data_IF_622148352966
#
_entry.id   IF_622148352966
#
_cell.length_a   1.000
_cell.length_b   1.000
_cell.length_c   1.000
_cell.angle_alpha   90.00
_cell.angle_beta   90.00
_cell.angle_gamma   90.00
#
_symmetry.space_group_name_H-M   'P 1'
#
loop_
_entity.id
_entity.type
_entity.pdbx_description
1 polymer ?
#
# COMPACT_ATOMS: atom_id res chain seq x y z
N UNK A 1 16.55 -66.40 6.90
CA UNK A 1 17.29 -67.94 5.57
C UNK A 1 15.61 -67.84 5.24
N UNK A 2 15.44 -67.58 4.58
CA UNK A 2 15.11 -67.73 3.33
C UNK A 2 14.50 -69.16 2.95
N UNK A 3 13.28 -68.77 1.70
CA UNK A 3 11.96 -69.54 1.49
C UNK A 3 13.29 -70.69 0.61
N UNK A 4 12.11 -71.85 0.05
CA UNK A 4 11.61 -71.77 -1.23
C UNK A 4 10.23 -72.24 -1.41
N UNK A 5 9.73 -71.78 -2.99
CA UNK A 5 8.46 -71.46 -3.64
C UNK A 5 8.03 -72.73 -4.45
N UNK A 6 6.97 -72.72 -4.75
CA UNK A 6 6.19 -73.36 -5.79
C UNK A 6 5.50 -74.67 -5.28
N UNK A 7 4.17 -74.14 -5.55
CA UNK A 7 2.88 -73.95 -7.12
C UNK A 7 2.28 -75.07 -6.73
N UNK A 8 0.74 -75.32 -7.55
CA UNK A 8 0.04 -74.12 -8.18
C UNK A 8 -1.19 -75.13 -7.85
N UNK A 9 -2.49 -74.39 -8.66
CA UNK A 9 -3.86 -75.01 -8.49
C UNK A 9 -4.63 -75.77 -7.96
N UNK A 10 -5.60 -76.20 -7.78
CA UNK A 10 -7.21 -75.26 -8.15
C UNK A 10 -8.25 -75.52 -7.44
N UNK A 11 -9.05 -75.00 -7.38
CA UNK A 11 -10.69 -75.66 -7.77
C UNK A 11 -11.55 -75.65 -5.90
N UNK A 12 -12.07 -74.52 -5.37
CA UNK A 12 -13.19 -75.09 -5.43
C UNK A 12 -13.92 -73.36 -5.10
N UNK A 13 -14.24 -72.93 -6.11
CA UNK A 13 -15.69 -71.74 -6.10
C UNK A 13 -16.63 -72.93 -6.16
N UNK A 14 -17.11 -73.13 -4.64
CA UNK A 14 -18.41 -74.22 -4.67
C UNK A 14 -19.43 -72.81 -4.32
N UNK A 15 -20.16 -72.85 -5.19
CA UNK A 15 -21.32 -72.32 -5.99
C UNK A 15 -22.64 -73.01 -4.75
N UNK A 16 -23.30 -72.21 -3.93
CA UNK A 16 -24.31 -72.38 -3.06
C UNK A 16 -25.51 -71.07 -2.81
N UNK A 17 -25.59 -70.46 -3.97
CA UNK A 17 -27.22 -69.31 -4.09
C UNK A 17 -28.20 -71.08 -4.15
N UNK A 18 -28.32 -71.58 -2.60
CA UNK A 18 -29.76 -72.14 -2.35
C UNK A 18 -30.99 -71.51 -2.66
N UNK A 19 -31.71 -71.51 -3.55
CA UNK A 19 -32.81 -70.91 -3.60
C UNK A 19 -33.42 -71.93 -2.86
N UNK A 20 -33.96 -71.30 -1.85
CA UNK A 20 -34.85 -72.26 -0.98
C UNK A 20 -36.12 -70.37 -0.22
N UNK A 21 -36.42 -69.76 -1.52
CA UNK A 21 -37.34 -68.69 -0.74
C UNK A 21 -38.80 -69.30 -1.01
N UNK A 22 -39.11 -69.70 0.74
CA UNK A 22 -40.39 -69.56 0.69
C UNK A 22 -41.13 -68.71 -0.03
N UNK A 23 -42.53 -69.14 -0.03
CA UNK A 23 -43.78 -67.86 -1.03
C UNK A 23 -43.37 -66.84 -0.07
N UNK A 24 -43.68 -66.34 0.89
CA UNK A 24 -43.94 -65.59 1.84
C UNK A 24 -42.51 -64.65 2.24
N UNK A 25 -40.98 -64.83 1.95
CA UNK A 25 -40.16 -64.48 1.99
C UNK A 25 -39.58 -63.55 0.59
N UNK A 26 -40.39 -63.98 -0.34
CA UNK A 26 -40.24 -63.46 -1.74
C UNK A 26 -41.26 -62.19 -1.75
N UNK A 27 -42.72 -62.41 -1.51
CA UNK A 27 -43.29 -60.91 -0.79
C UNK A 27 -42.89 -60.29 -0.20
N UNK A 28 -42.45 -60.40 0.83
CA UNK A 28 -41.66 -59.41 2.13
C UNK A 28 -40.78 -58.38 0.92
N UNK A 29 -39.71 -59.72 0.31
CA UNK A 29 -38.46 -58.45 -0.56
C UNK A 29 -39.12 -58.03 -1.36
N UNK A 30 -40.20 -58.06 -2.08
CA UNK A 30 -40.65 -57.40 -3.54
C UNK A 30 -41.56 -55.81 -2.53
N UNK A 31 -42.00 -56.42 -1.06
CA UNK A 31 -43.03 -55.33 -0.45
C UNK A 31 -41.94 -54.30 0.04
N UNK A 32 -41.01 -54.52 0.18
CA UNK A 32 -39.40 -53.70 0.71
C UNK A 32 -39.00 -52.93 -0.53
N UNK A 33 -38.79 -53.52 -1.49
CA UNK A 33 -38.57 -52.72 -3.08
C UNK A 33 -39.39 -51.62 -3.04
N UNK A 34 -40.59 -52.01 -3.60
CA UNK A 34 -41.45 -51.74 -3.65
C UNK A 34 -41.81 -49.82 -3.08
N UNK A 35 -42.11 -50.30 -1.90
CA UNK A 35 -42.02 -49.11 -0.26
C UNK A 35 -40.39 -48.46 -0.18
N UNK A 36 -39.22 -48.94 -0.66
CA UNK A 36 -37.96 -48.38 -0.09
C UNK A 36 -38.01 -47.11 -1.82
N UNK A 37 -39.16 -47.56 -3.26
CA UNK A 37 -38.46 -46.97 -4.52
C UNK A 37 -39.49 -45.84 -4.25
N UNK A 38 -41.05 -45.71 -3.42
CA UNK A 38 -41.90 -44.84 -2.94
C UNK A 38 -41.42 -43.38 -2.50
N UNK A 39 -40.99 -44.24 -1.13
CA UNK A 39 -40.12 -43.28 -0.57
C UNK A 39 -39.50 -42.38 -0.81
N UNK A 40 -38.15 -42.57 -2.21
CA UNK A 40 -37.15 -42.11 -2.66
C UNK A 40 -38.36 -41.34 -3.49
N UNK A 41 -38.38 -41.42 -4.39
CA UNK A 41 -39.57 -41.12 -5.20
C UNK A 41 -40.09 -39.93 -4.58
N UNK A 42 -41.10 -39.65 -3.03
CA UNK A 42 -41.52 -38.99 -2.48
C UNK A 42 -40.81 -37.75 -1.95
N UNK A 43 -39.43 -37.87 -1.44
CA UNK A 43 -38.30 -36.99 -0.73
C UNK A 43 -37.66 -36.64 -1.91
N UNK A 44 -37.04 -37.10 -3.06
CA UNK A 44 -36.21 -36.47 -4.19
C UNK A 44 -37.25 -35.16 -4.74
N UNK A 45 -36.37 -34.18 -4.49
CA UNK A 45 -36.93 -32.91 -5.18
C UNK A 45 -37.30 -32.85 -6.00
N UNK A 46 -38.48 -32.83 -7.12
CA UNK A 46 -38.20 -33.14 -8.67
C UNK A 46 -38.16 -31.02 -8.69
N UNK A 47 -36.77 -30.99 -9.33
CA UNK A 47 -36.73 -29.75 -10.14
C UNK A 47 -37.59 -30.18 -11.56
N UNK A 48 -39.06 -29.12 -11.59
CA UNK A 48 -39.22 -28.64 -12.80
C UNK A 48 -38.40 -27.41 -13.38
N UNK A 49 -38.04 -27.99 -14.74
CA UNK A 49 -37.18 -26.95 -15.99
C UNK A 49 -38.13 -26.19 -16.43
N UNK A 50 -38.72 -24.99 -16.15
CA UNK A 50 -39.78 -24.73 -16.93
C UNK A 50 -39.26 -23.57 -17.97
N UNK A 51 -39.15 -23.67 -19.27
CA UNK A 51 -39.08 -22.58 -20.48
C UNK A 51 -39.91 -21.29 -20.32
N UNK A 52 -39.39 -20.52 -20.50
CA UNK A 52 -40.07 -19.38 -20.57
C UNK A 52 -41.56 -19.21 -21.20
N UNK A 53 -42.58 -18.96 -20.31
CA UNK A 53 -43.88 -19.16 -21.46
C UNK A 53 -44.83 -20.05 -20.97
N UNK A 54 -44.94 -21.17 -20.36
CA UNK A 54 -45.29 -22.10 -20.22
C UNK A 54 -46.01 -21.58 -18.21
N UNK A 55 -47.33 -22.16 -18.51
CA UNK A 55 -47.92 -21.08 -17.18
C UNK A 55 -47.61 -22.82 -15.82
N UNK A 56 -47.49 -22.43 -14.80
CA UNK A 56 -46.92 -23.49 -13.58
C UNK A 56 -48.47 -23.64 -13.28
N UNK A 57 -48.54 -25.41 -13.05
CA UNK A 57 -49.60 -25.73 -12.50
C UNK A 57 -49.97 -25.53 -11.15
N UNK A 58 -48.71 -25.18 -10.55
CA UNK A 58 -48.85 -24.76 -9.04
C UNK A 58 -47.97 -23.51 -8.88
N UNK A 59 -48.88 -22.75 -7.60
CA UNK A 59 -47.83 -21.31 -7.41
C UNK A 59 -46.79 -21.70 -6.75
N UNK A 60 -45.74 -21.28 -7.40
CA UNK A 60 -44.25 -21.24 -6.85
C UNK A 60 -44.39 -19.93 -6.23
N UNK A 61 -44.28 -20.16 -5.05
CA UNK A 61 -43.95 -19.01 -4.13
C UNK A 61 -42.46 -18.65 -3.95
N UNK A 62 -41.90 -17.33 -4.50
CA UNK A 62 -40.12 -17.16 -4.48
C UNK A 62 -39.91 -17.22 -2.93
N UNK A 63 -38.72 -18.28 -2.55
CA UNK A 63 -37.81 -18.21 -1.47
C UNK A 63 -37.92 -16.94 -0.76
N UNK A 64 -38.14 -16.00 0.05
CA UNK A 64 -37.85 -14.70 0.70
C UNK A 64 -36.04 -15.10 1.00
N UNK A 65 -35.21 -14.08 0.16
CA UNK A 65 -33.94 -13.71 0.83
C UNK A 65 -33.98 -13.37 2.17
N UNK A 66 -33.55 -14.34 3.40
CA UNK A 66 -33.41 -13.83 4.48
C UNK A 66 -31.87 -12.93 4.70
N UNK A 67 -31.63 -11.37 3.91
CA UNK A 67 -31.23 -10.69 4.42
C UNK A 67 -30.62 -10.19 5.69
N UNK A 68 -29.49 -10.66 6.15
CA UNK A 68 -28.94 -10.22 7.54
C UNK A 68 -28.15 -9.14 7.65
N UNK A 69 -29.28 -8.10 7.93
CA UNK A 69 -28.73 -6.30 7.55
C UNK A 69 -28.10 -5.75 8.76
N UNK A 70 -28.29 -6.63 10.40
CA UNK A 70 -27.16 -6.30 11.36
C UNK A 70 -25.54 -6.74 10.45
N UNK A 71 -25.06 -7.97 10.10
CA UNK A 71 -24.14 -8.60 9.59
C UNK A 71 -23.39 -7.58 8.26
N UNK A 72 -24.83 -7.58 7.26
CA UNK A 72 -24.26 -6.38 6.40
C UNK A 72 -23.66 -5.13 6.91
N UNK A 73 -24.47 -4.41 7.49
CA UNK A 73 -24.39 -2.85 8.22
C UNK A 73 -23.25 -3.32 8.64
N UNK A 74 -22.34 -4.06 9.88
CA UNK A 74 -21.18 -4.44 10.43
C UNK A 74 -20.14 -4.73 8.86
N UNK A 75 -20.79 -5.30 8.19
CA UNK A 75 -19.39 -5.65 6.86
C UNK A 75 -18.81 -4.38 6.16
N UNK A 76 -20.80 -3.24 5.69
CA UNK A 76 -19.90 -2.11 5.66
C UNK A 76 -19.06 -1.27 6.45
N UNK A 77 -19.26 -1.50 7.34
CA UNK A 77 -18.47 -0.43 8.88
C UNK A 77 -17.11 -0.48 8.72
N UNK A 78 -17.10 -1.95 8.78
CA UNK A 78 -15.67 -2.86 8.84
C UNK A 78 -14.84 -2.57 7.57
N UNK A 79 -15.34 -2.47 6.11
CA UNK A 79 -14.87 -2.59 4.56
C UNK A 79 -14.41 -0.60 5.12
N UNK A 80 -15.51 0.03 5.71
CA UNK A 80 -15.52 1.92 5.69
C UNK A 80 -14.16 2.56 6.55
N UNK A 81 -14.21 1.58 7.61
CA UNK A 81 -12.90 1.61 8.78
C UNK A 81 -11.75 1.68 8.16
N UNK A 82 -11.80 -0.06 7.38
CA UNK A 82 -10.52 -0.53 6.58
C UNK A 82 -9.96 0.70 5.68
N UNK A 83 -11.34 1.09 4.94
CA UNK A 83 -10.75 1.75 3.72
C UNK A 83 -10.28 2.95 3.81
N UNK A 84 -11.00 4.29 5.34
CA UNK A 84 -10.31 5.19 5.94
C UNK A 84 -8.93 4.56 6.84
N UNK A 85 -8.73 3.53 6.65
CA UNK A 85 -7.40 3.48 7.64
C UNK A 85 -5.98 3.34 6.62
N UNK A 86 -6.96 2.83 5.12
CA UNK A 86 -6.15 2.19 4.15
C UNK A 86 -5.48 3.56 3.14
N UNK A 87 -6.43 4.43 3.53
CA UNK A 87 -6.94 5.48 2.52
C UNK A 87 -5.76 6.50 2.05
N UNK A 88 -5.53 7.10 3.31
CA UNK A 88 -4.32 8.46 3.90
C UNK A 88 -2.64 6.87 3.09
N UNK A 89 -2.76 5.98 3.06
CA UNK A 89 -1.80 5.19 2.52
C UNK A 89 -1.62 5.02 0.82
N UNK A 90 -2.51 5.15 0.73
CA UNK A 90 -3.30 4.39 -1.08
C UNK A 90 -2.41 5.42 -1.98
N UNK A 91 -1.47 5.03 -2.51
CA UNK A 91 -1.08 5.56 -3.77
C UNK A 91 -2.06 6.93 -4.46
N UNK A 92 -3.45 6.37 -4.51
CA UNK A 92 -4.21 6.69 -5.41
C UNK A 92 -4.87 8.09 -4.40
N UNK A 93 -4.54 8.24 -3.60
CA UNK A 93 -5.49 8.84 -2.35
C UNK A 93 -4.26 10.01 -1.81
N UNK A 94 -3.15 9.90 -2.17
CA UNK A 94 -2.07 10.62 -2.15
C UNK A 94 -2.26 12.35 -1.54
N UNK A 95 -2.77 13.29 -0.84
CA UNK A 95 -2.89 14.45 -0.72
C UNK A 95 -1.70 15.28 -0.95
N UNK A 96 -1.22 15.99 -1.64
CA UNK A 96 0.20 17.15 -1.30
C UNK A 96 -0.33 17.65 0.18
N UNK A 97 0.13 18.31 0.83
CA UNK A 97 -0.17 18.95 2.10
C UNK A 97 0.79 20.01 2.06
N UNK A 98 -0.16 21.19 1.89
CA UNK A 98 0.52 22.24 1.71
C UNK A 98 1.46 22.43 2.94
N UNK A 99 0.93 22.33 4.06
CA UNK A 99 1.53 22.64 5.82
C UNK A 99 3.23 21.83 5.65
N UNK A 100 3.55 20.63 5.14
CA UNK A 100 4.84 20.10 4.25
C UNK A 100 5.75 21.34 3.15
N UNK A 101 5.05 21.72 2.74
CA UNK A 101 6.10 22.50 1.42
C UNK A 101 6.23 23.70 2.87
N UNK A 102 5.24 24.52 3.20
CA UNK A 102 5.59 25.46 4.27
C UNK A 102 6.96 25.33 5.04
N UNK A 103 6.48 24.02 5.51
CA UNK A 103 7.78 23.67 6.66
C UNK A 103 8.98 23.51 6.10
N UNK A 104 8.99 23.15 4.49
CA UNK A 104 9.97 22.82 3.96
C UNK A 104 11.27 24.28 3.57
N UNK A 105 10.27 25.22 3.30
CA UNK A 105 10.27 26.53 2.94
C UNK A 105 10.99 27.08 3.98
N UNK A 106 10.63 27.02 5.33
CA UNK A 106 10.89 27.40 6.53
C UNK A 106 12.22 26.98 7.01
N UNK A 107 12.29 25.23 6.61
CA UNK A 107 13.59 24.75 6.60
C UNK A 107 14.63 25.38 5.85
N UNK A 108 14.52 26.09 4.67
CA UNK A 108 15.25 26.52 3.93
C UNK A 108 15.80 27.79 4.90
N UNK A 109 14.44 29.11 4.87
CA UNK A 109 14.98 30.05 5.54
C UNK A 109 15.66 30.20 6.64
N UNK A 110 15.53 29.33 7.48
CA UNK A 110 16.24 28.77 8.78
C UNK A 110 17.94 28.68 8.56
N UNK A 111 18.28 27.96 7.17
CA UNK A 111 19.14 27.46 7.27
C UNK A 111 20.01 29.29 6.45
N UNK A 112 19.87 29.88 5.82
CA UNK A 112 20.29 31.36 5.47
C UNK A 112 20.18 32.02 6.40
N UNK A 113 19.33 32.00 7.35
CA UNK A 113 19.19 33.28 8.47
C UNK A 113 20.37 32.50 9.45
N UNK A 114 20.63 31.55 9.47
CA UNK A 114 21.46 30.77 10.42
C UNK A 114 22.76 31.18 10.46
N UNK A 115 23.21 31.26 8.71
CA UNK A 115 24.77 32.04 7.86
C UNK A 115 24.34 33.49 8.00
N UNK A 116 23.52 33.88 7.76
CA UNK A 116 23.44 35.91 8.17
C UNK A 116 23.72 35.90 9.09
N UNK A 117 22.82 35.64 10.29
CA UNK A 117 23.10 35.50 11.76
C UNK A 117 24.41 35.34 12.28
N UNK A 118 25.28 34.20 11.96
CA UNK A 118 26.41 34.13 12.65
C UNK A 118 27.73 35.09 11.46
N UNK A 119 27.22 35.56 10.59
CA UNK A 119 28.04 36.71 9.81
C UNK A 119 28.00 37.71 11.02
N UNK A 120 26.93 37.89 11.08
CA UNK A 120 26.56 39.41 11.58
C UNK A 120 26.87 39.09 13.28
N UNK A 121 27.11 38.15 14.03
CA UNK A 121 27.43 38.21 15.22
C UNK A 121 29.56 38.18 15.17
N UNK A 122 30.02 38.05 14.14
CA UNK A 122 31.50 37.76 14.12
C UNK A 122 32.06 38.32 13.16
N UNK A 123 31.88 39.33 12.34
CA UNK A 123 32.09 40.49 10.46
C UNK A 123 33.34 39.36 10.37
N UNK A 124 34.64 39.56 11.01
CA UNK A 124 35.69 39.17 10.89
C UNK A 124 36.04 37.66 10.66
N UNK A 125 35.01 36.89 10.75
CA UNK A 125 35.69 35.51 11.30
C UNK A 125 35.82 34.92 9.81
N UNK A 126 36.51 34.03 9.62
CA UNK A 126 36.89 32.77 8.62
C UNK A 126 34.95 32.11 7.90
N UNK A 127 35.39 31.21 6.94
CA UNK A 127 33.81 30.93 6.51
C UNK A 127 33.60 29.42 7.24
N UNK A 128 34.65 28.84 7.86
CA UNK A 128 34.54 27.52 8.90
C UNK A 128 34.35 28.08 10.05
N UNK A 129 34.06 29.40 10.51
CA UNK A 129 33.48 29.55 12.16
C UNK A 129 32.22 29.64 11.96
N UNK A 130 32.06 30.86 10.97
CA UNK A 130 30.99 31.34 10.77
C UNK A 130 30.15 30.17 10.45
N UNK A 131 30.40 28.74 9.84
CA UNK A 131 29.57 27.62 9.42
C UNK A 131 29.49 26.34 10.71
N UNK A 132 30.23 26.58 11.56
CA UNK A 132 30.11 26.34 12.77
C UNK A 132 29.01 26.87 13.87
N UNK A 133 29.12 28.33 14.05
CA UNK A 133 27.91 29.22 14.84
C UNK A 133 26.91 28.85 14.24
N UNK A 134 26.85 29.10 12.48
CA UNK A 134 25.25 28.55 12.26
C UNK A 134 24.84 27.10 12.13
N UNK A 135 25.71 26.24 12.55
CA UNK A 135 25.25 24.68 12.41
C UNK A 135 24.43 24.78 14.22
N UNK A 136 25.39 25.16 14.69
CA UNK A 136 25.28 25.61 16.45
C UNK A 136 24.21 26.01 16.50
N UNK A 137 23.55 26.94 16.25
CA UNK A 137 22.42 27.76 15.81
C UNK A 137 21.15 27.37 15.19
N UNK A 138 21.34 26.28 14.28
CA UNK A 138 20.14 25.03 13.78
C UNK A 138 20.20 23.93 14.46
N UNK A 139 20.92 23.22 15.12
CA UNK A 139 21.03 22.65 16.41
C UNK A 139 20.81 21.47 15.39
N UNK A 140 19.86 20.64 16.05
CA UNK A 140 19.24 19.33 15.57
C UNK A 140 18.79 19.21 13.67
N UNK A 141 18.71 20.07 13.14
CA UNK A 141 17.98 20.75 12.20
C UNK A 141 19.27 20.71 11.05
N UNK A 142 20.44 20.56 11.77
CA UNK A 142 21.43 20.38 10.52
C UNK A 142 21.48 18.74 10.15
N UNK A 143 21.36 18.08 11.30
CA UNK A 143 21.31 16.32 10.92
C UNK A 143 19.87 16.05 10.31
N UNK A 144 18.81 16.41 10.27
CA UNK A 144 17.55 16.29 9.95
C UNK A 144 17.79 16.52 8.31
N UNK A 145 18.85 18.03 7.67
CA UNK A 145 19.29 18.39 6.53
C UNK A 145 20.11 17.41 5.99
N UNK A 146 20.68 16.67 6.49
CA UNK A 146 21.99 16.12 6.49
C UNK A 146 22.83 17.07 5.48
N UNK A 147 23.25 18.50 6.66
CA UNK A 147 24.13 19.30 5.92
C UNK A 147 25.34 19.05 6.39
N UNK A 148 26.33 19.47 5.84
CA UNK A 148 27.80 19.18 6.28
C UNK A 148 28.37 20.78 6.48
N UNK A 149 29.51 20.60 7.72
CA UNK A 149 30.03 21.94 7.65
C UNK A 149 30.29 22.67 6.53
N UNK A 150 30.85 21.93 5.75
CA UNK A 150 31.74 22.28 4.14
C UNK A 150 30.20 22.81 3.13
N UNK A 151 29.15 22.58 3.38
CA UNK A 151 28.10 22.95 2.78
C UNK A 151 27.77 24.71 3.53
N UNK A 152 27.69 25.05 4.51
CA UNK A 152 27.49 26.06 5.76
C UNK A 152 28.52 27.15 5.41
N UNK A 153 29.90 26.40 4.99
CA UNK A 153 31.10 27.45 4.73
C UNK A 153 31.08 28.23 3.72
N UNK A 154 30.44 27.24 2.67
CA UNK A 154 30.31 27.40 0.65
C UNK A 154 29.57 28.27 1.04
N UNK A 155 28.39 28.78 1.62
CA UNK A 155 27.25 29.72 1.58
C UNK A 155 27.52 30.83 2.93
N UNK A 156 28.43 30.29 3.64
CA UNK A 156 29.38 31.64 4.19
C UNK A 156 30.04 32.30 3.17
N UNK A 157 31.10 31.58 2.66
CA UNK A 157 31.65 32.54 1.07
C UNK A 157 31.25 33.47 0.59
N UNK A 158 29.78 33.55 0.13
CA UNK A 158 29.06 34.26 -1.26
C UNK A 158 29.05 35.40 -0.43
N UNK A 159 28.43 36.29 -1.37
CA UNK A 159 28.18 38.09 -0.84
C UNK A 159 26.71 37.90 -0.62
N UNK A 160 26.50 39.21 0.09
CA UNK A 160 24.88 39.03 0.95
C UNK A 160 23.96 39.26 0.15
N UNK A 161 24.08 39.74 -0.90
CA UNK A 161 23.39 40.15 -1.86
C UNK A 161 23.02 38.75 -2.58
N UNK A 162 24.16 37.87 -3.25
CA UNK A 162 24.06 36.88 -3.61
C UNK A 162 23.20 35.82 -2.88
N UNK A 163 23.31 35.60 -1.44
CA UNK A 163 22.85 34.77 -0.31
C UNK A 163 22.08 35.01 -0.19
N UNK A 164 20.86 36.21 -0.02
CA UNK A 164 19.57 36.73 -0.64
C UNK A 164 19.03 36.24 -1.61
N UNK A 165 19.66 36.59 -2.64
CA UNK A 165 18.88 35.89 -4.31
C UNK A 165 18.88 34.16 -3.83
N UNK A 166 19.72 33.73 -3.56
CA UNK A 166 20.04 32.34 -3.79
C UNK A 166 19.06 31.46 -2.41
N UNK A 167 18.34 32.57 -1.44
CA UNK A 167 17.51 31.96 -0.28
C UNK A 167 16.41 32.58 -0.99
N UNK A 168 15.80 33.09 -1.85
CA UNK A 168 14.40 33.80 -2.22
C UNK A 168 14.22 32.33 -3.66
N UNK A 169 15.23 32.12 -4.36
CA UNK A 169 15.46 30.79 -5.11
C UNK A 169 15.24 29.22 -4.55
N UNK A 170 15.92 28.92 -3.68
CA UNK A 170 15.26 28.15 -2.90
C UNK A 170 14.77 27.71 -1.92
N UNK A 171 13.98 29.44 -1.76
CA UNK A 171 12.54 28.39 -1.05
C UNK A 171 11.46 28.31 -2.20
N UNK A 172 11.94 29.81 -2.97
CA UNK A 172 10.98 29.42 -4.08
C UNK A 172 10.85 27.59 -4.49
N UNK A 173 12.12 27.56 -5.09
CA UNK A 173 11.83 26.33 -5.66
C UNK A 173 11.80 25.06 -4.66
N UNK A 174 11.92 24.73 -3.52
CA UNK A 174 11.38 23.82 -2.42
C UNK A 174 9.78 23.71 -2.23
N UNK A 175 9.51 24.84 -2.40
CA UNK A 175 7.88 25.12 -2.57
C UNK A 175 7.07 24.56 -3.55
N UNK A 176 7.82 24.94 -4.96
CA UNK A 176 7.18 24.44 -5.76
C UNK A 176 7.04 23.16 -5.72
N UNK A 177 8.87 22.62 -5.87
CA UNK A 177 8.77 20.86 -6.11
C UNK A 177 7.63 20.24 -5.18
N UNK A 178 7.33 20.50 -3.69
CA UNK A 178 6.63 20.06 -2.77
C UNK A 178 5.26 20.26 -3.12
N UNK A 179 4.54 21.25 -3.97
CA UNK A 179 3.55 21.41 -4.27
C UNK A 179 2.77 20.54 -5.49
N UNK A 180 3.87 20.35 -6.44
CA UNK A 180 3.85 20.32 -7.48
C UNK A 180 4.11 18.42 -7.81
N UNK A 181 5.02 18.08 -7.37
CA UNK A 181 5.80 16.85 -7.21
C UNK A 181 5.25 15.66 -6.02
N UNK A 182 4.93 14.60 -5.93
CA UNK A 182 4.97 14.07 -5.22
C UNK A 182 6.47 13.80 -4.65
N UNK A 183 6.78 13.24 -3.52
CA UNK A 183 7.50 12.93 -2.95
C UNK A 183 7.46 11.48 -2.17
N UNK A 184 8.19 10.76 -2.50
CA UNK A 184 8.14 9.50 -2.04
C UNK A 184 9.59 8.90 -2.01
N UNK A 185 10.03 7.80 -1.03
CA UNK A 185 11.39 7.52 -0.99
C UNK A 185 11.89 7.20 -2.30
N UNK A 186 11.21 6.56 -3.27
CA UNK A 186 11.66 6.02 -4.48
C UNK A 186 11.96 7.17 -5.48
N UNK A 187 11.21 7.97 -5.22
CA UNK A 187 11.16 9.72 -6.38
C UNK A 187 12.08 10.29 -5.64
N UNK A 188 12.57 10.35 -4.70
CA UNK A 188 13.13 11.52 -3.66
C UNK A 188 14.92 11.04 -4.61
N UNK A 189 15.46 10.44 -5.20
CA UNK A 189 16.87 10.41 -5.40
C UNK A 189 16.70 10.78 -7.44
N UNK A 190 15.41 10.91 -7.67
CA UNK A 190 15.04 11.35 -9.06
C UNK A 190 15.00 12.93 -8.91
N UNK A 191 14.12 13.43 -7.97
CA UNK A 191 13.85 15.05 -7.63
C UNK A 191 15.07 15.34 -7.27
N UNK A 192 15.55 15.22 -6.52
CA UNK A 192 17.17 15.50 -5.91
C UNK A 192 17.69 15.55 -7.30
N UNK A 193 18.16 14.97 -8.58
CA UNK A 193 18.86 14.65 -9.19
C UNK A 193 18.43 16.24 -9.93
N UNK A 194 17.39 16.68 -10.18
CA UNK A 194 16.89 17.24 -11.50
C UNK A 194 17.20 18.91 -10.22
N UNK A 195 17.48 19.14 -9.12
CA UNK A 195 17.43 20.59 -7.98
C UNK A 195 18.56 21.23 -8.99
N UNK A 196 19.57 20.55 -8.94
CA UNK A 196 21.05 21.27 -9.67
C UNK A 196 20.63 22.23 -11.24
N UNK A 197 20.00 21.64 -11.73
CA UNK A 197 19.03 22.01 -13.57
C UNK A 197 18.25 23.01 -12.81
N UNK A 198 17.39 22.29 -12.17
CA UNK A 198 16.07 23.61 -11.89
C UNK A 198 15.90 24.90 -10.94
N UNK A 199 17.62 24.78 -10.72
CA UNK A 199 18.30 25.74 -9.56
C UNK A 199 18.81 26.94 -11.09
N UNK A 200 19.49 26.39 -12.01
CA UNK A 200 20.68 26.97 -12.98
C UNK A 200 19.49 27.36 -13.51
N UNK A 201 17.91 26.86 -14.14
CA UNK A 201 17.05 27.61 -14.74
C UNK A 201 16.44 28.86 -14.09
N UNK A 202 15.99 28.97 -12.79
CA UNK A 202 15.99 30.22 -11.93
C UNK A 202 16.51 31.25 -11.79
N UNK A 203 18.24 30.77 -12.34
CA UNK A 203 18.84 31.87 -12.62
C UNK A 203 20.19 32.20 -11.48
N UNK A 204 20.42 30.84 -10.97
CA UNK A 204 20.98 30.71 -9.99
C UNK A 204 22.28 30.55 -10.61
N UNK A 205 23.85 31.21 -10.54
CA UNK A 205 24.74 31.62 -10.68
C UNK A 205 25.66 30.06 -10.35
N UNK A 206 26.19 29.34 -11.24
CA UNK A 206 26.54 27.80 -11.64
C UNK A 206 27.78 27.42 -9.95
N UNK A 207 28.48 28.41 -9.57
CA UNK A 207 29.20 28.92 -8.14
C UNK A 207 28.21 27.78 -6.95
N UNK A 208 27.07 28.76 -7.07
CA UNK A 208 26.18 28.59 -6.02
C UNK A 208 24.95 27.07 -5.87
N UNK A 209 25.20 26.81 -6.83
CA UNK A 209 24.13 25.93 -7.35
C UNK A 209 24.37 24.44 -6.57
N UNK A 210 26.08 24.32 -6.31
CA UNK A 210 25.97 22.88 -5.46
C UNK A 210 26.02 23.40 -4.06
N UNK A 211 25.95 24.25 -2.99
CA UNK A 211 25.61 24.34 -2.04
C UNK A 211 24.22 24.67 -1.61
N UNK A 212 23.60 25.44 -2.57
CA UNK A 212 22.27 25.61 -2.48
C UNK A 212 21.37 24.42 -2.95
N UNK A 213 21.91 23.66 -3.75
CA UNK A 213 21.10 22.18 -4.12
C UNK A 213 21.20 21.43 -2.40
N UNK A 214 21.70 21.11 -1.64
CA UNK A 214 22.27 20.52 -0.83
C UNK A 214 21.11 20.96 -0.13
N UNK A 215 21.07 22.41 0.31
CA UNK A 215 20.22 22.80 0.96
C UNK A 215 18.61 22.65 0.23
N UNK A 216 18.21 22.67 -0.05
CA UNK A 216 16.65 21.95 -1.45
C UNK A 216 16.68 20.47 -0.99
N UNK A 217 17.67 19.81 -1.42
CA UNK A 217 17.46 18.58 -1.15
C UNK A 217 17.40 17.85 0.19
N UNK A 218 18.05 18.44 1.01
CA UNK A 218 17.85 18.22 2.58
C UNK A 218 16.00 18.57 2.92
N UNK A 219 15.50 20.00 2.61
CA UNK A 219 14.28 20.47 3.25
C UNK A 219 13.22 19.21 1.96
N UNK A 220 13.55 18.48 0.81
CA UNK A 220 12.82 17.81 0.45
C UNK A 220 12.41 16.46 1.56
N UNK A 221 13.13 16.45 2.46
CA UNK A 221 13.83 15.22 3.47
C UNK A 221 12.62 15.21 4.34
#
# INVERSE_FOLDING_TARGET
MAEPRIGERALRVGSSIKAFVGSKTMIALVTVAISSLIIAYAVLPQSVVLEAGQFAKRDIESPRTIVNRVATDKLKEDARKAYMKSAPNSPENYEISQSYSYMAEESVDAVFDAVVTARADDPEAGPEAIARAAAKKLGGAVDALSLSAGDLAALAQITEDELASARQTAASLVGRTMRDIRITDASLQKVAAGIPDDLTRDGLPPQLVKAVSRVVVGALR
#
